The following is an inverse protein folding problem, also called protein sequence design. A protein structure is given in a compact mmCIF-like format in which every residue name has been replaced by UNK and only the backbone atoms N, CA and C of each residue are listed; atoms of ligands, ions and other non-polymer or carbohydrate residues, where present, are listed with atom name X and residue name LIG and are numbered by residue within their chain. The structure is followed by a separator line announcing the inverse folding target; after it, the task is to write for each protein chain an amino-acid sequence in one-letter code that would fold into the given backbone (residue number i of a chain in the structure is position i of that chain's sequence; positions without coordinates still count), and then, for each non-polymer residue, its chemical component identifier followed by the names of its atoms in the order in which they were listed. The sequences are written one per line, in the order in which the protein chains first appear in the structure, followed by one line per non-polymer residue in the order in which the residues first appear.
data_IF_792140922723
#
_entry.id   IF_792140922723
#
_cell.length_a   1.000
_cell.length_b   1.000
_cell.length_c   1.000
_cell.angle_alpha   90.00
_cell.angle_beta   90.00
_cell.angle_gamma   90.00
#
_symmetry.space_group_name_H-M   'P 1'
#
loop_
_entity.id
_entity.type
_entity.pdbx_description
1 polymer ?
#
# COMPACT_ATOMS: atom_id res chain seq x y z
N UNK A 1 -5.17 16.01 2.36
CA UNK A 1 -6.14 14.77 1.52
C UNK A 1 -6.19 15.17 0.27
N UNK A 2 -5.91 15.84 -0.20
CA UNK A 2 -5.71 15.86 -1.75
C UNK A 2 -4.82 15.35 -2.79
N UNK A 3 -3.16 14.91 -1.66
CA UNK A 3 -2.43 14.49 -2.43
C UNK A 3 -2.78 12.69 -2.25
N UNK A 4 -4.11 12.26 -2.20
CA UNK A 4 -4.44 10.88 -2.37
C UNK A 4 -4.47 10.45 -3.78
N UNK A 5 -5.44 11.67 -3.92
CA UNK A 5 -6.53 11.48 -5.58
C UNK A 5 -4.81 11.69 -6.65
N UNK A 6 -3.90 12.10 -6.66
CA UNK A 6 -2.68 12.35 -7.32
C UNK A 6 -1.95 10.78 -7.60
N UNK A 7 -2.10 10.10 -6.83
CA UNK A 7 -1.31 8.53 -6.64
C UNK A 7 -2.12 7.85 -7.51
N UNK A 8 -3.55 8.49 -8.30
CA UNK A 8 -4.39 7.14 -8.30
C UNK A 8 -4.93 7.33 -9.88
N UNK A 9 -4.14 6.56 -10.93
CA UNK A 9 -4.57 6.02 -12.10
C UNK A 9 -5.97 5.36 -12.62
N UNK A 10 -6.66 6.24 -12.63
CA UNK A 10 -8.11 5.62 -12.68
C UNK A 10 -7.93 4.84 -14.36
N UNK A 11 -7.81 5.71 -15.22
CA UNK A 11 -7.23 5.88 -16.65
C UNK A 11 -6.56 4.39 -17.09
N UNK A 12 -6.32 3.74 -16.38
CA UNK A 12 -5.38 1.94 -16.24
C UNK A 12 -6.68 1.18 -15.99
N UNK A 13 -8.23 1.59 -15.83
CA UNK A 13 -9.52 1.00 -15.45
C UNK A 13 -10.01 0.73 -17.42
N UNK A 14 -9.94 -0.34 -17.97
CA UNK A 14 -10.50 -0.61 -18.81
C UNK A 14 -11.51 -1.95 -19.28
N UNK A 15 -12.47 -2.12 -20.34
CA UNK A 15 -13.28 -3.35 -20.19
C UNK A 15 -14.38 -3.08 -19.60
N UNK A 16 -14.56 -2.55 -18.90
CA UNK A 16 -15.56 -2.22 -18.09
C UNK A 16 -16.68 -1.34 -18.49
N UNK A 17 -18.22 -1.14 -18.21
CA UNK A 17 -19.13 -0.50 -18.62
C UNK A 17 -18.83 1.15 -18.13
N UNK A 18 -19.30 2.30 -18.21
CA UNK A 18 -19.36 3.62 -18.21
C UNK A 18 -20.06 3.95 -16.75
N UNK A 19 -20.88 3.24 -16.55
CA UNK A 19 -21.71 2.98 -14.96
C UNK A 19 -21.02 2.46 -14.20
N UNK A 20 -20.24 1.07 -14.20
CA UNK A 20 -19.33 0.52 -13.37
C UNK A 20 -18.16 1.90 -13.18
N UNK A 21 -17.85 2.05 -14.28
CA UNK A 21 -16.75 3.26 -13.76
C UNK A 21 -16.96 4.83 -13.17
N UNK A 22 -17.99 5.11 -13.24
CA UNK A 22 -18.84 6.06 -12.63
C UNK A 22 -18.88 5.74 -10.95
N UNK A 23 -19.17 4.44 -10.08
CA UNK A 23 -19.52 4.04 -9.21
C UNK A 23 -17.97 4.04 -8.86
N UNK A 24 -17.34 3.41 -9.57
CA UNK A 24 -15.53 2.87 -9.18
C UNK A 24 -15.10 4.20 -8.27
N UNK A 25 -14.80 5.02 -9.20
CA UNK A 25 -14.65 6.70 -9.18
C UNK A 25 -15.45 7.49 -7.98
N UNK A 26 -16.67 7.10 -7.67
CA UNK A 26 -17.42 7.73 -6.74
C UNK A 26 -16.64 7.31 -5.65
N UNK A 27 -16.48 5.36 -5.42
CA UNK A 27 -15.71 5.26 -4.42
C UNK A 27 -14.81 5.73 -3.84
N UNK A 28 -14.47 6.12 -4.73
CA UNK A 28 -12.52 6.40 -4.41
C UNK A 28 -12.95 8.14 -3.79
N UNK A 29 -13.55 8.63 -4.57
CA UNK A 29 -13.90 10.24 -3.87
C UNK A 29 -14.32 9.88 -2.52
N UNK A 30 -14.67 9.08 -2.25
CA UNK A 30 -15.27 9.03 -0.60
C UNK A 30 -14.20 8.60 -0.12
N UNK A 31 -12.86 8.26 -0.11
CA UNK A 31 -11.85 8.28 0.54
C UNK A 31 -11.05 9.72 0.82
N UNK A 32 -10.84 9.98 -0.53
CA UNK A 32 -10.33 11.49 -0.67
C UNK A 32 -10.90 12.45 0.65
N UNK A 33 -12.31 12.34 0.64
CA UNK A 33 -13.32 13.43 2.18
C UNK A 33 -13.47 12.31 3.23
N UNK A 34 -12.67 11.22 3.22
CA UNK A 34 -12.15 10.77 4.37
C UNK A 34 -13.92 9.83 5.23
N UNK A 35 -14.63 9.89 4.30
CA UNK A 35 -16.09 9.09 4.15
C UNK A 35 -15.65 7.57 4.33
N UNK A 36 -15.50 6.56 3.39
CA UNK A 36 -14.88 5.48 4.14
C UNK A 36 -13.28 4.73 3.97
N UNK A 37 -12.78 3.88 4.50
CA UNK A 37 -11.72 3.40 4.47
C UNK A 37 -11.27 2.96 3.08
N UNK A 38 -9.96 2.92 2.85
CA UNK A 38 -9.51 1.97 1.95
C UNK A 38 -9.63 0.83 1.63
N UNK A 39 -9.64 -0.02 2.89
CA UNK A 39 -10.32 -1.64 2.78
C UNK A 39 -11.87 -1.63 2.30
N UNK A 40 -12.17 -0.76 3.10
CA UNK A 40 -14.00 -0.51 2.68
C UNK A 40 -14.21 -0.24 1.47
N UNK A 41 -13.41 0.28 0.99
CA UNK A 41 -13.64 0.82 -0.27
C UNK A 41 -13.34 -0.50 -1.36
N UNK A 42 -12.15 -1.15 -1.25
CA UNK A 42 -11.22 -2.23 -1.85
C UNK A 42 -12.56 -3.10 -2.08
N UNK A 43 -13.44 -3.49 -0.80
CA UNK A 43 -14.63 -4.39 -0.41
C UNK A 43 -15.66 -3.80 -1.59
N UNK A 44 -16.27 -2.46 -1.61
CA UNK A 44 -17.27 -2.14 -2.53
C UNK A 44 -17.08 -2.22 -3.81
N UNK A 45 -15.83 -1.56 -4.11
CA UNK A 45 -15.67 -1.95 -5.62
C UNK A 45 -15.84 -3.45 -5.87
N UNK A 46 -14.74 -4.71 -5.17
CA UNK A 46 -15.25 -5.81 -5.36
C UNK A 46 -16.44 -6.44 -5.26
N UNK A 47 -17.29 -5.93 -4.55
CA UNK A 47 -18.73 -6.13 -4.31
C UNK A 47 -19.46 -5.62 -5.73
N UNK A 48 -18.89 -4.56 -6.24
CA UNK A 48 -19.70 -3.78 -7.37
C UNK A 48 -19.06 -4.66 -8.64
N UNK A 49 -18.14 -5.37 -8.88
CA UNK A 49 -17.99 -6.09 -9.84
C UNK A 49 -18.65 -7.54 -9.80
N UNK A 50 -19.69 -7.82 -8.63
CA UNK A 50 -20.50 -9.14 -8.75
C UNK A 50 -19.68 -10.45 -8.67
N UNK A 51 -18.45 -9.89 -7.88
CA UNK A 51 -17.58 -10.89 -7.43
C UNK A 51 -18.24 -11.09 -5.23
N UNK A 52 -18.76 -12.61 -5.22
CA UNK A 52 -19.06 -12.47 -3.52
C UNK A 52 -17.40 -12.81 -2.72
N UNK A 53 -17.61 -12.52 -1.78
CA UNK A 53 -16.36 -12.60 -0.81
C UNK A 53 -16.00 -14.15 -0.50
N UNK A 54 -16.63 -15.08 -1.56
CA UNK A 54 -16.10 -16.40 -0.98
C UNK A 54 -15.97 -16.94 -2.23
N UNK A 55 -16.04 -16.13 -3.47
CA UNK A 55 -15.32 -17.18 -5.06
C UNK A 55 -14.17 -17.02 -5.25
N UNK A 56 -13.12 -17.61 -5.28
CA UNK A 56 -11.83 -17.35 -5.57
C UNK A 56 -11.65 -16.57 -7.49
N UNK A 57 -11.33 -15.38 -8.06
CA UNK A 57 -11.02 -15.12 -8.82
C UNK A 57 -10.17 -15.94 -9.41
N UNK A 58 -10.86 -16.47 -10.60
CA UNK A 58 -9.58 -16.99 -11.67
C UNK A 58 -8.96 -16.00 -12.29
N UNK A 59 -6.99 -16.18 -12.48
CA UNK A 59 -6.04 -15.40 -12.17
C UNK A 59 -6.64 -14.56 -13.57
N UNK A 60 -7.70 -14.98 -14.47
CA UNK A 60 -7.64 -14.16 -15.62
C UNK A 60 -9.09 -13.69 -15.66
N UNK A 61 -9.64 -12.73 -16.99
CA UNK A 61 -10.41 -11.91 -17.27
C UNK A 61 -10.53 -10.28 -16.94
N UNK A 62 -11.62 -9.42 -17.41
CA UNK A 62 -11.39 -8.31 -17.30
C UNK A 62 -11.16 -7.80 -15.35
N UNK A 63 -12.32 -8.69 -14.89
CA UNK A 63 -12.39 -8.34 -13.69
C UNK A 63 -11.15 -8.55 -12.87
N UNK A 64 -10.20 -9.66 -12.77
CA UNK A 64 -9.51 -9.44 -12.10
C UNK A 64 -8.26 -8.74 -12.75
N UNK A 65 -8.04 -8.15 -13.88
CA UNK A 65 -7.38 -6.89 -13.91
C UNK A 65 -7.85 -5.64 -13.71
N UNK A 66 -9.07 -5.58 -13.36
CA UNK A 66 -9.85 -3.96 -12.93
C UNK A 66 -9.36 -4.17 -11.20
N UNK A 67 -9.56 -5.40 -10.97
CA UNK A 67 -9.44 -5.51 -9.13
C UNK A 67 -7.67 -5.46 -9.02
N UNK A 68 -6.87 -5.74 -9.56
CA UNK A 68 -5.83 -6.21 -9.44
C UNK A 68 -5.06 -4.38 -9.65
N UNK A 69 -5.43 -3.43 -10.65
CA UNK A 69 -5.28 -2.17 -10.86
C UNK A 69 -5.76 -1.55 -9.61
N UNK A 70 -7.30 -1.81 -9.30
CA UNK A 70 -7.77 -0.99 -7.78
C UNK A 70 -6.96 -0.87 -7.03
N UNK A 71 -6.82 -1.99 -6.55
CA UNK A 71 -6.02 -2.70 -5.54
C UNK A 71 -4.00 -2.07 -5.08
N UNK A 72 -3.91 -2.21 -6.21
CA UNK A 72 -2.57 -0.98 -6.63
C UNK A 72 -2.54 -0.11 -6.45
N UNK A 73 -3.83 0.85 -7.16
CA UNK A 73 -3.99 2.35 -7.11
C UNK A 73 -4.23 3.04 -5.97
N UNK A 74 -4.89 2.09 -5.40
CA UNK A 74 -5.81 2.57 -4.62
C UNK A 74 -4.49 2.71 -3.11
N UNK A 75 -4.00 1.27 -2.97
CA UNK A 75 -2.85 1.60 -2.31
C UNK A 75 -1.47 2.41 -2.00
N UNK A 76 -1.29 2.86 -4.00
CA UNK A 76 -0.45 3.88 -4.05
C UNK A 76 -0.90 5.42 -4.01
N UNK A 77 -2.07 5.45 -4.00
CA UNK A 77 -2.56 6.64 -3.39
C UNK A 77 -2.75 6.86 -1.81
N UNK A 78 -2.96 5.65 -0.96
CA UNK A 78 -2.74 5.73 0.57
C UNK A 78 -1.43 5.99 0.69
N UNK A 79 -0.20 5.79 0.39
CA UNK A 79 0.98 5.74 0.41
C UNK A 79 2.08 7.40 0.58
N UNK A 80 0.84 7.84 -0.55
CA UNK A 80 1.52 8.88 -1.65
C UNK A 80 1.13 9.98 -0.52
N UNK A 81 -0.01 9.61 0.17
CA UNK A 81 -0.68 11.19 1.30
C UNK A 81 -0.17 10.40 2.56
N UNK A 82 0.32 9.42 2.45
CA UNK A 82 0.98 9.17 3.98
C UNK A 82 2.13 9.87 3.77
N UNK A 83 3.04 9.64 2.66
CA UNK A 83 4.28 10.24 2.19
C UNK A 83 4.14 12.30 2.09
N UNK A 84 3.14 12.56 1.60
CA UNK A 84 3.25 13.92 1.71
C UNK A 84 2.85 14.12 2.66
N UNK A 85 2.01 13.71 3.69
CA UNK A 85 1.55 14.16 4.80
C UNK A 85 2.76 14.27 6.15
N UNK A 86 3.87 13.20 5.76
CA UNK A 86 4.92 12.65 6.86
C UNK A 86 5.88 14.32 6.28
N UNK A 87 6.10 14.27 5.00
CA UNK A 87 6.74 15.43 4.23
C UNK A 87 6.32 17.14 4.69
N UNK A 88 5.25 17.20 4.71
CA UNK A 88 4.34 18.53 5.46
C UNK A 88 5.11 19.00 7.03
N UNK A 89 5.16 17.62 7.61
CA UNK A 89 5.37 17.63 8.70
C UNK A 89 7.02 17.73 9.25
N UNK A 90 7.61 17.96 7.83
CA UNK A 90 9.16 18.43 8.41
C UNK A 90 9.75 19.34 8.54
N UNK A 91 8.55 20.41 8.65
CA UNK A 91 8.97 21.79 9.27
C UNK A 91 8.61 22.13 10.76
N UNK A 92 8.30 21.43 11.00
CA UNK A 92 8.06 20.71 12.62
C UNK A 92 8.81 19.74 13.50
N UNK A 93 9.63 18.63 12.89
CA UNK A 93 10.02 17.66 12.97
C UNK A 93 11.38 17.30 11.90
N UNK A 94 11.90 18.13 12.24
CA UNK A 94 13.37 17.86 10.79
C UNK A 94 13.50 16.20 10.86
N UNK A 95 13.71 15.79 11.89
CA UNK A 95 14.31 14.48 11.94
C UNK A 95 12.96 13.28 12.15
N UNK A 96 12.59 13.56 11.07
CA UNK A 96 11.41 12.76 11.21
C UNK A 96 11.64 11.29 10.34
N UNK A 97 11.46 10.36 10.96
CA UNK A 97 11.96 8.83 9.98
C UNK A 97 10.54 8.18 9.80
N UNK A 98 11.21 6.90 9.16
CA UNK A 98 9.62 6.88 8.21
C UNK A 98 10.20 5.21 8.21
N UNK A 99 9.26 3.68 8.37
CA UNK A 99 9.34 2.68 8.62
C UNK A 99 8.80 1.73 7.51
N UNK A 100 8.83 0.64 7.02
CA UNK A 100 8.10 -0.04 6.22
C UNK A 100 7.27 -1.14 7.21
N UNK A 101 5.76 -1.17 6.80
CA UNK A 101 5.18 -2.63 7.12
C UNK A 101 4.68 -2.90 6.09
N UNK A 102 5.24 -4.24 6.26
CA UNK A 102 4.63 -5.79 5.58
C UNK A 102 3.48 -5.95 6.01
N UNK A 103 2.48 -6.88 5.09
CA UNK A 103 1.29 -7.26 5.60
C UNK A 103 2.50 -8.99 6.22
N UNK A 104 1.63 -9.60 7.43
CA UNK A 104 1.84 -10.45 8.04
C UNK A 104 1.06 -11.55 7.36
N UNK A 105 1.67 -12.19 5.87
CA UNK A 105 0.79 -13.18 5.82
C UNK A 105 1.88 -14.18 4.91
N UNK A 106 1.56 -15.26 4.72
CA UNK A 106 2.09 -16.12 3.75
C UNK A 106 2.52 -16.14 2.05
N UNK A 107 1.56 -14.43 1.43
CA UNK A 107 1.80 -14.06 0.11
C UNK A 107 2.79 -13.01 0.08
N UNK A 108 3.31 -12.40 1.01
CA UNK A 108 4.31 -11.67 1.23
C UNK A 108 5.58 -11.72 0.63
N UNK A 109 6.30 -10.96 0.03
CA UNK A 109 7.53 -11.11 -1.07
C UNK A 109 8.28 -11.12 -0.03
N UNK A 110 9.41 -12.01 0.42
CA UNK A 110 10.89 -11.65 0.44
C UNK A 110 11.27 -10.57 0.86
N UNK A 111 11.31 -9.72 -0.44
CA UNK A 111 12.05 -8.28 -0.61
C UNK A 111 10.97 -7.50 0.47
N UNK A 112 10.02 -7.64 0.83
CA UNK A 112 9.19 -6.97 1.27
C UNK A 112 9.36 -7.04 3.08
N UNK A 113 9.34 -8.30 3.66
CA UNK A 113 9.57 -9.17 4.66
C UNK A 113 10.65 -8.68 5.13
N UNK A 114 12.00 -8.48 4.40
CA UNK A 114 13.18 -8.02 4.76
C UNK A 114 13.20 -6.33 4.47
N UNK A 115 12.52 -5.54 4.26
CA UNK A 115 12.14 -4.24 4.08
C UNK A 115 11.72 -3.67 5.48
N UNK A 116 11.07 -4.50 5.84
CA UNK A 116 10.17 -4.41 6.84
C UNK A 116 11.43 -4.60 8.21
N UNK A 117 12.02 -5.89 8.27
CA UNK A 117 12.93 -6.02 9.32
C UNK A 117 13.78 -5.05 9.72
N UNK A 118 14.37 -4.99 8.01
CA UNK A 118 15.27 -3.95 8.48
C UNK A 118 15.09 -2.17 8.79
N UNK A 119 13.76 -2.00 8.93
CA UNK A 119 13.44 -0.61 9.54
C UNK A 119 12.89 -0.88 10.50
N UNK A 120 12.79 -1.75 10.98
CA UNK A 120 12.07 -2.13 12.64
C UNK A 120 12.74 -1.89 13.43
N UNK A 121 14.11 -1.97 13.39
CA UNK A 121 14.67 -1.36 15.09
C UNK A 121 15.70 0.22 14.04
N UNK A 122 15.75 0.12 13.54
CA UNK A 122 16.32 1.33 12.56
C UNK A 122 15.48 1.78 11.60
N UNK A 123 14.54 2.81 11.58
CA UNK A 123 13.83 3.49 10.98
C UNK A 123 14.51 4.52 10.32
N UNK A 124 14.28 4.72 8.88
CA UNK A 124 15.26 5.55 7.90
C UNK A 124 14.60 6.90 8.55
N UNK A 125 15.59 8.30 7.71
CA UNK A 125 15.10 9.45 7.18
C UNK A 125 14.04 9.06 6.14
N UNK A 126 12.79 10.39 6.45
CA UNK A 126 11.98 10.31 5.30
C UNK A 126 12.19 10.61 4.23
N UNK A 127 13.79 11.45 3.45
CA UNK A 127 13.74 11.54 2.42
C UNK A 127 14.77 10.27 1.70
N UNK A 128 15.21 9.34 2.41
CA UNK A 128 15.62 7.88 2.28
C UNK A 128 14.51 6.97 1.38
N UNK A 129 15.30 6.48 0.45
CA UNK A 129 14.50 5.29 0.09
C UNK A 129 15.05 3.87 0.81
N UNK A 130 13.38 3.22 1.00
CA UNK A 130 13.74 1.90 1.16
C UNK A 130 14.06 0.81 -0.14
N UNK A 131 15.22 -0.07 0.53
CA UNK A 131 15.42 -1.07 -0.21
C UNK A 131 14.52 -2.36 -0.27
N UNK A 132 13.87 -2.29 -1.66
CA UNK A 132 13.27 -3.82 -1.74
C UNK A 132 13.66 -4.39 -3.31
N UNK A 133 14.24 -5.39 -2.85
CA UNK A 133 14.83 -6.39 -3.62
C UNK A 133 15.92 -5.58 -4.57
N UNK A 134 15.59 -5.26 -5.80
CA UNK A 134 16.37 -4.20 -6.58
C UNK A 134 16.12 -2.91 -6.72
N UNK A 135 14.61 -2.93 -6.38
CA UNK A 135 14.16 -1.08 -6.33
C UNK A 135 14.81 -0.32 -4.86
N UNK A 136 14.59 1.20 -5.33
CA UNK A 136 14.63 1.82 -4.51
C UNK A 136 13.38 3.06 -4.31
N UNK A 137 12.43 2.29 -3.11
CA UNK A 137 11.27 2.89 -3.38
C UNK A 137 11.01 4.15 -2.23
N UNK A 138 10.38 4.91 -2.48
CA UNK A 138 10.04 6.06 -1.43
C UNK A 138 9.32 6.16 -0.52
N UNK A 139 7.70 5.07 -1.14
CA UNK A 139 6.80 4.18 -0.07
C UNK A 139 6.57 3.11 -0.70
N UNK A 140 5.71 2.51 0.01
CA UNK A 140 5.18 0.61 -0.81
C UNK A 140 4.26 1.31 -2.02
N UNK A 141 4.18 0.75 -3.07
CA UNK A 141 3.38 0.45 -4.11
C UNK A 141 4.19 2.08 -5.19
N UNK A 142 5.63 2.69 -5.03
CA UNK A 142 6.05 3.64 -5.42
C UNK A 142 6.12 3.23 -7.29
N UNK A 143 5.12 3.54 -7.91
CA UNK A 143 5.62 3.26 -9.25
C UNK A 143 7.16 3.42 -10.28
N UNK A 144 7.85 3.78 -9.58
CA UNK A 144 9.62 4.24 -9.86
C UNK A 144 9.87 2.58 -9.36
N UNK A 145 9.10 1.76 -8.83
CA UNK A 145 9.83 0.61 -8.66
C UNK A 145 9.54 -0.46 -9.46
N UNK A 146 10.14 -1.80 -9.40
CA UNK A 146 10.11 -2.78 -10.45
C UNK A 146 8.65 -3.42 -10.03
N UNK A 147 7.98 -3.57 -11.52
CA UNK A 147 6.47 -4.20 -11.86
C UNK A 147 6.10 -5.75 -10.08
N UNK A 148 7.21 -6.21 -10.36
CA UNK A 148 7.23 -7.20 -9.28
C UNK A 148 7.29 -7.01 -8.25
N UNK A 149 7.78 -5.79 -7.60
CA UNK A 149 7.98 -5.17 -6.13
C UNK A 149 6.75 -4.22 -5.63
N UNK A 150 5.98 -3.95 -6.69
CA UNK A 150 4.92 -2.39 -6.34
C UNK A 150 3.69 -3.12 -7.01
N UNK A 151 3.35 -4.16 -7.70
CA UNK A 151 1.75 -4.46 -8.11
C UNK A 151 1.50 -5.33 -7.06
N UNK A 152 0.20 -5.26 -6.80
CA UNK A 152 -0.60 -6.35 -6.18
C UNK A 152 0.13 -6.61 -3.86
N UNK A 153 1.29 -5.36 -3.87
CA UNK A 153 1.48 -5.21 -3.12
C UNK A 153 0.60 -4.67 -1.86
N UNK A 154 0.60 -4.64 -0.36
CA UNK A 154 0.01 -4.63 0.68
C UNK A 154 0.49 -4.04 1.84
N UNK A 155 1.61 -3.70 1.18
CA UNK A 155 2.51 -2.57 2.78
C UNK A 155 1.72 -1.44 2.56
N UNK A 156 2.49 -0.79 3.67
CA UNK A 156 1.97 0.36 3.98
C UNK A 156 3.66 1.23 4.30
N UNK A 157 3.46 2.45 4.63
CA UNK A 157 4.82 3.24 5.78
C UNK A 157 4.05 3.73 6.59
N UNK A 158 4.75 4.07 8.02
CA UNK A 158 4.49 4.80 9.03
C UNK A 158 6.03 5.49 9.51
N UNK A 159 5.31 6.60 9.87
CA UNK A 159 6.14 7.75 10.66
C UNK A 159 6.67 7.54 12.05
N UNK A 160 7.79 7.78 12.18
CA UNK A 160 8.24 7.40 13.55
C UNK A 160 8.43 8.85 13.81
N UNK A 161 8.78 9.52 15.16
CA UNK A 161 8.84 10.68 15.72
C UNK A 161 10.26 9.95 16.49
N UNK A 162 11.46 10.63 16.52
CA UNK A 162 12.39 10.39 17.01
C UNK A 162 12.41 9.83 18.36
N UNK A 163 11.97 10.92 19.22
CA UNK A 163 11.48 10.97 20.60
C UNK A 163 11.02 10.11 21.19
N UNK A 164 9.87 9.88 20.48
CA UNK A 164 8.97 8.16 20.85
C UNK A 164 9.64 6.97 20.05
N UNK A 165 10.70 6.79 19.61
CA UNK A 165 11.08 5.75 20.07
C UNK A 165 10.92 4.80 18.51
N UNK A 166 11.01 3.10 18.56
CA UNK A 166 10.42 2.23 17.75
C UNK A 166 9.08 2.29 17.88
N UNK A 167 8.34 2.46 16.60
CA UNK A 167 6.62 2.37 16.67
C UNK A 167 6.76 0.45 16.89
N UNK A 168 6.30 -0.10 17.40
CA UNK A 168 6.17 -1.14 17.38
C UNK A 168 4.31 -1.41 17.02
N UNK A 169 4.60 -2.31 15.77
CA UNK A 169 3.31 -2.52 15.47
C UNK A 169 3.06 -4.42 15.88
N UNK A 170 1.35 -4.55 16.20
CA UNK A 170 1.15 -6.14 16.43
C UNK A 170 1.40 -6.97 15.34
N UNK A 171 2.13 -6.66 14.11
CA UNK A 171 2.57 -7.33 13.25
C UNK A 171 3.97 -8.03 13.11
N UNK A 172 4.69 -6.85 13.96
CA UNK A 172 6.31 -7.47 14.25
C UNK A 172 6.59 -8.86 14.52
N UNK A 173 5.98 -9.27 15.42
CA UNK A 173 6.33 -10.58 15.89
C UNK A 173 5.65 -12.02 14.28
N UNK A 174 4.69 -11.55 14.10
CA UNK A 174 4.32 -12.74 13.12
C UNK A 174 5.14 -12.72 11.49
N UNK A 175 5.92 -10.90 11.39
CA UNK A 175 6.54 -10.92 10.46
C UNK A 175 7.96 -12.03 10.88
N UNK A 176 8.84 -11.81 12.07
CA UNK A 176 9.33 -12.68 12.44
C UNK A 176 9.09 -13.93 12.12
N UNK A 177 8.36 -14.51 12.51
CA UNK A 177 7.59 -15.98 12.44
C UNK A 177 7.43 -16.66 10.71
N UNK A 178 7.29 -15.43 10.10
CA UNK A 178 7.00 -15.44 8.71
C UNK A 178 8.00 -15.87 7.68
N UNK A 179 9.30 -14.83 8.15
CA UNK A 179 11.04 -15.29 7.90
C UNK A 179 11.57 -16.95 8.30
N UNK A 180 11.55 -16.63 9.69
CA UNK A 180 11.83 -17.95 10.71
C UNK A 180 11.54 -19.27 10.06
N UNK A 181 10.04 -19.29 9.53
CA UNK A 181 9.52 -20.58 8.59
C UNK A 181 9.95 -20.84 7.20
N UNK A 182 10.55 -19.65 6.35
CA UNK A 182 10.94 -19.21 5.52
C UNK A 182 12.51 -20.02 5.64
N UNK A 183 13.12 -19.94 6.30
CA UNK A 183 14.72 -20.31 6.31
C UNK A 183 14.92 -21.49 6.87
N UNK A 184 13.66 -22.17 7.44
CA UNK A 184 13.64 -23.82 7.60
C UNK A 184 13.27 -24.29 6.51
#
# INVERSE_FOLDING_TARGET
QVAILTGFSGDLISGVSANMLKRINLAIKNIALGVASPYDTQRAITAMMGFTPRGKLENTGVAYEVERIIRTELGRAFNVGAMAQAEANLSVVPELKKRWIATADDRTRDSHIAAHLATLENPIPLKQAFRVGNSQLMYPLDPMGEAKETINCRCRMVTVHPELGVVRVGLDDKIKAVENERQQ
#
